data_IF_320574657586
#
_entry.id   IF_320574657586
#
_cell.length_a   1.000
_cell.length_b   1.000
_cell.length_c   1.000
_cell.angle_alpha   90.00
_cell.angle_beta   90.00
_cell.angle_gamma   90.00
#
_symmetry.space_group_name_H-M   'P 1'
#
loop_
_entity.id
_entity.type
_entity.pdbx_description
1 polymer ?
#
# COMPACT_ATOMS: atom_id res chain seq x y z
N UNK A 1 -34.53 5.37 5.52
CA UNK A 1 -33.78 4.82 4.08
C UNK A 1 -32.16 4.83 5.40
N UNK A 2 -31.45 3.52 5.51
CA UNK A 2 -30.27 4.40 6.08
C UNK A 2 -28.80 4.59 4.90
N UNK A 3 -28.72 5.51 4.87
CA UNK A 3 -27.60 6.02 3.78
C UNK A 3 -26.01 5.45 4.15
N UNK A 4 -24.93 5.86 3.76
CA UNK A 4 -24.06 6.03 3.83
C UNK A 4 -23.64 6.59 5.09
N UNK A 5 -22.59 6.00 5.73
CA UNK A 5 -22.10 6.93 6.98
C UNK A 5 -21.33 8.12 6.41
N UNK A 6 -21.51 9.00 7.48
CA UNK A 6 -20.36 10.63 7.15
C UNK A 6 -18.83 9.50 7.07
N UNK A 7 -18.33 9.74 5.42
CA UNK A 7 -16.54 9.85 5.45
C UNK A 7 -15.88 10.76 5.87
N UNK A 8 -14.97 10.20 6.79
CA UNK A 8 -14.04 10.90 7.76
C UNK A 8 -12.73 10.81 6.50
N UNK A 9 -12.68 12.31 5.96
CA UNK A 9 -11.35 12.77 5.58
C UNK A 9 -10.52 13.75 6.09
N UNK A 10 -9.20 13.17 5.85
CA UNK A 10 -8.51 13.69 6.73
C UNK A 10 -7.37 14.66 5.29
N UNK A 11 -6.89 16.11 6.11
CA UNK A 11 -6.10 16.45 4.92
C UNK A 11 -4.69 16.37 4.99
N UNK A 12 -4.00 16.57 3.77
CA UNK A 12 -2.84 16.18 3.75
C UNK A 12 -2.45 15.07 2.61
N UNK A 13 -1.11 15.20 2.11
CA UNK A 13 -0.52 14.39 1.18
C UNK A 13 -0.52 12.66 1.46
N UNK A 14 -0.37 12.66 2.83
CA UNK A 14 -0.29 10.94 3.44
C UNK A 14 -0.74 9.90 2.88
N UNK A 15 -0.59 8.78 2.00
CA UNK A 15 -1.10 7.88 0.98
C UNK A 15 -2.61 7.22 1.78
N UNK A 16 -2.71 7.31 2.82
CA UNK A 16 -3.72 6.73 3.68
C UNK A 16 -4.67 7.76 3.41
N UNK A 17 -4.18 9.47 3.52
CA UNK A 17 -5.52 10.25 3.59
C UNK A 17 -5.80 10.80 2.07
N UNK A 18 -4.89 10.42 0.96
CA UNK A 18 -5.25 10.63 -0.20
C UNK A 18 -6.18 9.46 -0.97
N UNK A 19 -5.94 7.93 -0.49
CA UNK A 19 -6.90 7.39 -0.82
C UNK A 19 -8.00 7.53 0.07
N UNK A 20 -8.47 7.24 1.56
CA UNK A 20 -9.65 7.61 2.26
C UNK A 20 -10.53 9.20 0.84
N UNK A 21 -10.17 10.24 0.39
CA UNK A 21 -10.32 11.14 -0.43
C UNK A 21 -10.77 10.67 -1.85
N UNK A 22 -10.33 9.76 -2.32
CA UNK A 22 -10.44 9.38 -3.36
C UNK A 22 -11.52 8.35 -3.35
N UNK A 23 -11.56 7.43 -2.41
CA UNK A 23 -12.33 6.29 -2.01
C UNK A 23 -13.86 7.03 -1.60
N UNK A 24 -13.59 7.98 -1.26
CA UNK A 24 -15.17 9.14 -0.38
C UNK A 24 -15.91 9.77 -1.99
N UNK A 25 -14.97 10.07 -3.12
CA UNK A 25 -14.96 10.40 -4.42
C UNK A 25 -15.57 9.24 -5.12
N UNK A 26 -15.43 8.04 -5.25
CA UNK A 26 -15.54 6.95 -5.82
C UNK A 26 -17.27 6.47 -5.25
N UNK A 27 -17.44 6.29 -3.88
CA UNK A 27 -18.42 6.19 -3.23
C UNK A 27 -19.55 7.30 -3.16
N UNK A 28 -19.34 8.32 -3.77
CA UNK A 28 -20.19 9.43 -3.85
C UNK A 28 -20.98 9.16 -5.63
N UNK A 29 -20.37 8.42 -6.41
CA UNK A 29 -20.73 7.88 -7.98
C UNK A 29 -21.33 6.61 -8.01
N UNK A 30 -21.85 6.27 -6.53
CA UNK A 30 -22.38 4.71 -6.32
C UNK A 30 -23.52 4.96 -5.83
N UNK A 31 -23.70 5.88 -4.55
CA UNK A 31 -24.68 6.57 -3.56
C UNK A 31 -24.28 8.13 -3.25
N UNK A 32 -25.44 8.10 -2.36
CA UNK A 32 -25.38 9.49 -1.46
C UNK A 32 -24.70 9.56 -0.36
N UNK A 33 -23.34 9.60 -0.22
CA UNK A 33 -22.82 10.11 1.01
C UNK A 33 -21.89 11.38 0.88
N UNK A 34 -21.71 12.15 2.26
CA UNK A 34 -21.10 13.30 2.47
C UNK A 34 -19.54 12.49 3.74
N UNK A 35 -19.12 13.91 3.32
CA UNK A 35 -17.68 13.60 3.94
C UNK A 35 -17.60 14.51 5.11
N UNK A 36 -16.38 14.37 6.27
CA UNK A 36 -16.33 14.75 7.56
C UNK A 36 -14.71 15.21 7.28
N UNK A 37 -14.44 16.54 7.97
CA UNK A 37 -13.43 16.26 8.42
C UNK A 37 -12.43 15.93 10.09
N UNK A 38 -11.38 16.24 10.60
CA UNK A 38 -11.09 15.99 11.85
C UNK A 38 -11.86 17.08 12.63
N UNK A 39 -12.10 18.48 12.26
CA UNK A 39 -12.65 19.33 13.06
C UNK A 39 -13.68 19.36 12.87
N UNK A 40 -14.29 18.46 11.85
CA UNK A 40 -16.23 18.41 12.02
C UNK A 40 -16.88 17.78 12.85
N UNK A 41 -15.51 16.69 13.54
CA UNK A 41 -16.05 15.30 14.77
C UNK A 41 -16.85 15.82 15.56
N UNK A 42 -15.83 16.99 16.05
CA UNK A 42 -16.71 17.35 17.27
C UNK A 42 -18.41 17.97 17.54
N UNK A 43 -18.20 18.28 16.61
CA UNK A 43 -20.12 19.07 16.35
C UNK A 43 -21.20 17.87 16.00
N UNK A 44 -20.64 16.87 15.48
CA UNK A 44 -21.68 15.70 14.62
C UNK A 44 -22.27 14.94 16.01
N UNK A 45 -24.11 14.93 15.94
CA UNK A 45 -24.59 14.62 17.01
C UNK A 45 -24.21 13.04 17.52
N UNK A 46 -24.48 12.63 18.77
CA UNK A 46 -23.96 10.99 19.12
C UNK A 46 -24.67 10.44 18.51
N UNK A 47 -23.95 8.50 18.49
CA UNK A 47 -24.52 8.10 17.55
C UNK A 47 -24.10 7.80 16.18
N UNK A 48 -23.61 9.38 15.57
CA UNK A 48 -24.06 9.23 13.86
C UNK A 48 -22.76 8.00 13.19
N UNK A 49 -23.03 7.68 12.26
CA UNK A 49 -22.46 6.86 11.44
C UNK A 49 -21.11 7.47 11.01
N UNK A 50 -20.48 6.78 11.38
CA UNK A 50 -19.19 7.22 10.53
C UNK A 50 -17.80 5.88 9.70
N UNK A 51 -17.58 6.14 8.91
CA UNK A 51 -16.61 5.29 8.63
C UNK A 51 -15.09 5.91 8.40
N UNK A 52 -14.10 5.67 8.80
CA UNK A 52 -12.81 6.38 8.90
C UNK A 52 -11.54 4.97 8.35
N UNK A 53 -10.96 5.88 7.92
CA UNK A 53 -9.35 4.81 7.58
C UNK A 53 -8.09 5.35 8.61
N UNK A 54 -7.76 4.36 9.06
CA UNK A 54 -7.13 4.28 10.21
C UNK A 54 -5.35 3.64 10.02
N UNK A 55 -4.29 4.24 10.33
CA UNK A 55 -3.19 4.26 10.68
C UNK A 55 -2.75 5.17 11.79
N UNK A 56 -1.53 5.16 12.02
CA UNK A 56 -1.28 5.72 13.71
C UNK A 56 -0.79 6.89 13.35
N UNK A 57 -0.33 6.97 12.51
CA UNK A 57 0.11 8.19 11.69
C UNK A 57 -0.47 9.60 11.60
N UNK A 58 -2.11 8.96 11.20
CA UNK A 58 -3.43 10.14 10.84
C UNK A 58 -4.09 10.64 11.99
N UNK A 59 -3.85 9.91 13.38
CA UNK A 59 -4.42 9.95 14.23
C UNK A 59 -3.98 10.83 15.40
N UNK A 60 -2.36 10.62 15.78
CA UNK A 60 -1.57 11.56 16.59
C UNK A 60 -0.09 10.98 16.40
N UNK A 61 1.05 11.71 17.18
CA UNK A 61 2.30 11.89 17.11
C UNK A 61 2.50 10.57 17.81
N UNK A 62 1.82 9.61 18.35
CA UNK A 62 1.97 7.98 18.53
C UNK A 62 1.39 6.88 18.77
N UNK A 63 1.06 5.53 18.43
CA UNK A 63 0.29 4.42 18.70
C UNK A 63 -0.75 4.87 19.28
N UNK A 64 -0.17 5.06 20.87
CA UNK A 64 -1.03 5.13 21.77
C UNK A 64 -1.77 6.07 21.73
N UNK A 65 -1.22 7.98 21.37
CA UNK A 65 -2.02 8.87 21.50
C UNK A 65 -3.47 8.59 20.11
N UNK A 66 -2.81 8.11 19.06
CA UNK A 66 -3.93 7.55 17.96
C UNK A 66 -5.11 6.61 18.32
N UNK A 67 -4.77 5.40 19.05
CA UNK A 67 -5.96 4.63 19.73
C UNK A 67 -6.90 5.34 20.67
N UNK A 68 -5.93 6.15 21.46
CA UNK A 68 -6.88 7.21 22.34
C UNK A 68 -8.13 8.17 21.93
N UNK A 69 -7.39 9.06 20.79
CA UNK A 69 -8.33 9.81 20.04
C UNK A 69 -9.50 8.84 19.16
N UNK A 70 -9.12 7.77 18.59
CA UNK A 70 -9.67 7.11 18.30
C UNK A 70 -10.98 6.51 19.08
N UNK A 71 -10.78 6.01 20.00
CA UNK A 71 -12.05 5.13 21.18
C UNK A 71 -12.30 6.49 21.73
N UNK A 72 -12.13 7.85 22.04
CA UNK A 72 -12.57 8.87 22.53
C UNK A 72 -13.33 9.27 21.65
N UNK A 73 -13.62 9.05 19.80
CA UNK A 73 -14.52 8.98 18.89
C UNK A 73 -15.59 8.03 18.74
N UNK A 74 -15.01 6.64 18.92
CA UNK A 74 -16.29 5.30 19.06
C UNK A 74 -16.72 5.08 19.83
N UNK A 75 -16.54 6.27 21.20
CA UNK A 75 -17.57 6.12 22.70
C UNK A 75 -18.41 7.09 22.44
N UNK A 76 -18.40 7.85 21.54
CA UNK A 76 -19.72 8.89 21.39
C UNK A 76 -20.44 8.71 20.12
N UNK A 77 -19.58 8.21 18.84
CA UNK A 77 -19.85 7.88 17.23
C UNK A 77 -19.92 6.45 17.18
N UNK A 78 -20.67 5.97 16.00
CA UNK A 78 -20.62 4.58 15.52
C UNK A 78 -19.66 4.72 14.39
N UNK A 79 -18.74 4.45 14.37
CA UNK A 79 -17.49 4.52 13.53
C UNK A 79 -17.01 2.84 13.15
N UNK A 80 -16.88 2.98 12.24
CA UNK A 80 -16.55 1.51 11.08
C UNK A 80 -15.27 2.30 10.84
N UNK A 81 -14.38 1.33 10.30
CA UNK A 81 -12.85 1.56 10.67
C UNK A 81 -12.06 0.29 9.19
N UNK A 82 -11.46 1.28 8.38
CA UNK A 82 -10.82 0.10 7.71
C UNK A 82 -9.47 0.82 8.32
N UNK A 83 -8.35 -0.53 8.66
CA UNK A 83 -7.29 -0.89 9.10
C UNK A 83 -6.15 -0.57 7.80
N UNK A 84 -5.57 0.57 8.18
CA UNK A 84 -3.91 0.51 7.04
C UNK A 84 -2.34 0.41 7.52
N UNK A 85 -1.99 -0.23 6.97
CA UNK A 85 -0.33 -0.64 7.80
C UNK A 85 -0.52 -1.00 8.91
N UNK A 86 -1.39 -2.41 9.18
CA UNK A 86 -1.30 -3.55 9.84
C UNK A 86 -0.39 -3.92 10.61
N UNK A 87 -0.38 -3.66 12.06
CA UNK A 87 1.15 -4.26 12.82
C UNK A 87 1.63 -5.72 11.96
N UNK A 88 2.86 -5.45 12.23
CA UNK A 88 3.61 -6.99 11.55
C UNK A 88 5.26 -6.95 12.38
N UNK A 89 6.04 -7.93 12.04
CA UNK A 89 7.19 -8.30 12.34
C UNK A 89 8.38 -7.01 11.90
N UNK A 90 7.86 -6.57 10.59
CA UNK A 90 8.80 -5.19 10.38
C UNK A 90 8.70 -3.97 10.96
N UNK A 91 7.90 -3.67 12.26
CA UNK A 91 7.95 -2.54 12.83
C UNK A 91 8.66 -2.16 14.24
N UNK A 92 9.58 -3.34 13.87
CA UNK A 92 10.72 -3.60 14.78
C UNK A 92 10.16 -4.03 16.35
N UNK A 93 10.81 -4.77 17.46
CA UNK A 93 11.05 -5.38 18.32
C UNK A 93 10.12 -4.11 19.60
N UNK A 94 10.82 -2.59 19.39
CA UNK A 94 9.89 -1.48 20.20
C UNK A 94 9.27 -1.04 19.39
N UNK A 95 8.42 -0.52 18.42
CA UNK A 95 7.09 -0.47 17.80
C UNK A 95 6.13 -1.45 17.78
N UNK A 96 6.60 -2.43 17.61
CA UNK A 96 5.64 -3.61 17.02
C UNK A 96 4.80 -3.48 18.24
N UNK A 97 5.07 -4.40 19.49
CA UNK A 97 4.36 -4.47 20.69
C UNK A 97 3.31 -2.97 20.59
N UNK A 98 3.71 -2.28 20.82
CA UNK A 98 2.79 -0.41 20.98
C UNK A 98 2.31 -0.51 20.01
N UNK A 99 2.33 -0.94 18.37
CA UNK A 99 1.26 -0.98 17.32
C UNK A 99 0.36 -1.86 17.43
N UNK A 100 0.63 -2.65 17.97
CA UNK A 100 0.01 -4.20 18.60
C UNK A 100 -1.47 -4.00 19.18
N UNK A 101 -0.77 -3.02 20.68
CA UNK A 101 -1.96 -2.59 21.42
C UNK A 101 -2.58 -1.48 20.51
N UNK A 102 -2.23 -0.68 20.56
CA UNK A 102 -3.24 0.38 19.24
C UNK A 102 -4.12 0.30 18.78
N UNK A 103 -3.80 -0.98 17.75
CA UNK A 103 -4.69 -1.29 16.72
C UNK A 103 -5.47 -2.45 17.59
N UNK A 104 -5.43 -2.91 18.56
CA UNK A 104 -6.26 -3.72 19.13
C UNK A 104 -7.26 -2.44 19.92
N UNK A 105 -6.89 -1.59 20.58
CA UNK A 105 -7.60 -1.10 20.94
C UNK A 105 -8.81 -0.06 19.58
N UNK A 106 -8.58 0.06 19.01
CA UNK A 106 -9.21 1.25 17.82
C UNK A 106 -10.16 -0.09 17.17
N UNK A 107 -9.47 -1.36 16.79
CA UNK A 107 -10.47 -2.49 16.22
C UNK A 107 -11.54 -3.40 17.29
N UNK A 108 -11.05 -2.82 18.53
CA UNK A 108 -12.31 -3.35 19.49
C UNK A 108 -13.05 -1.87 20.23
N UNK A 109 -12.76 -0.82 19.57
CA UNK A 109 -13.61 0.25 19.52
C UNK A 109 -14.54 0.16 18.41
N UNK A 110 -14.22 -0.13 17.03
CA UNK A 110 -14.61 0.01 16.03
C UNK A 110 -16.37 -0.96 16.03
N UNK A 111 -17.02 -0.19 15.39
CA UNK A 111 -18.15 -0.84 15.29
C UNK A 111 -18.18 -2.17 14.00
N UNK A 112 -17.17 -1.77 12.96
CA UNK A 112 -16.67 -2.91 12.50
C UNK A 112 -15.13 -2.56 11.77
N UNK A 113 -14.49 -3.46 11.26
CA UNK A 113 -13.29 -3.73 11.00
C UNK A 113 -13.24 -4.27 9.49
N UNK A 114 -12.33 -3.51 8.95
CA UNK A 114 -11.85 -3.61 7.07
C UNK A 114 -10.46 -3.67 7.25
N UNK A 115 -10.23 -4.43 6.41
CA UNK A 115 -8.63 -4.44 6.07
C UNK A 115 -8.72 -4.86 4.61
N UNK A 116 -7.02 -4.41 4.03
CA UNK A 116 -7.37 -4.64 2.41
C UNK A 116 -6.85 -6.11 1.56
N UNK A 117 -6.48 -6.58 2.66
CA UNK A 117 -6.06 -8.08 1.93
C UNK A 117 -6.59 -9.58 3.01
N UNK A 118 -6.70 -10.68 2.73
CA UNK A 118 -6.75 -11.53 3.15
C UNK A 118 -5.71 -11.70 4.30
N UNK A 119 -4.12 -12.19 3.46
CA UNK A 119 -3.37 -11.25 4.47
C UNK A 119 -3.26 -10.67 5.43
N UNK A 120 -3.81 -9.28 5.40
CA UNK A 120 -4.10 -8.34 6.81
C UNK A 120 -4.90 -9.24 7.43
N UNK A 121 -6.00 -9.75 7.51
CA UNK A 121 -6.44 -10.50 8.11
C UNK A 121 -5.96 -11.45 8.71
N UNK A 122 -5.71 -12.07 7.93
CA UNK A 122 -4.65 -13.37 9.05
C UNK A 122 -3.34 -12.90 9.85
N UNK A 123 -2.72 -11.57 9.50
CA UNK A 123 -1.84 -10.83 9.99
C UNK A 123 -2.70 -10.19 11.40
N UNK A 124 -3.84 -9.78 11.37
CA UNK A 124 -4.49 -9.46 12.90
C UNK A 124 -4.80 -10.24 13.92
N UNK A 125 -4.86 -11.95 13.33
CA UNK A 125 -4.84 -12.83 14.30
C UNK A 125 -3.33 -12.91 14.48
N UNK A 126 -2.41 -13.18 13.84
CA UNK A 126 -0.74 -13.86 14.13
C UNK A 126 -0.84 -12.99 15.19
N UNK A 127 -1.00 -11.73 15.21
CA UNK A 127 -0.27 -10.84 15.97
C UNK A 127 -1.26 -10.33 17.44
N UNK A 128 -1.79 -10.47 17.37
CA UNK A 128 -3.26 -10.79 18.68
C UNK A 128 -4.16 -9.66 18.08
N UNK A 129 -4.06 -8.80 17.48
CA UNK A 129 -4.61 -7.71 17.12
C UNK A 129 -6.45 -7.48 17.37
N UNK A 130 -6.55 -8.69 16.00
CA UNK A 130 -7.85 -8.68 16.29
C UNK A 130 -8.93 -10.22 16.15
N UNK A 131 -9.49 -11.02 16.56
CA UNK A 131 -10.02 -12.48 16.67
C UNK A 131 -11.40 -12.05 15.78
N UNK A 132 -11.91 -10.87 16.04
CA UNK A 132 -13.72 -10.66 15.49
C UNK A 132 -13.72 -10.76 13.48
N UNK A 133 -14.63 -10.58 13.81
CA UNK A 133 -14.84 -10.33 12.08
C UNK A 133 -14.30 -9.34 11.64
N UNK A 134 -13.78 -9.18 10.30
CA UNK A 134 -12.99 -8.47 9.74
C UNK A 134 -13.51 -8.74 7.73
N UNK A 135 -13.64 -7.48 7.34
CA UNK A 135 -14.70 -7.68 5.57
C UNK A 135 -13.02 -7.37 5.06
N UNK A 136 -12.53 -7.96 4.05
CA UNK A 136 -11.44 -7.86 2.96
C UNK A 136 -11.98 -7.14 2.18
N UNK A 137 -11.50 -5.73 1.93
CA UNK A 137 -11.99 -4.72 0.79
C UNK A 137 -10.78 -4.33 -0.07
N UNK A 138 -9.55 -5.12 -0.85
CA UNK A 138 -8.63 -4.53 -1.45
C UNK A 138 -8.38 -3.43 -2.09
N UNK A 139 -7.68 -3.08 -1.79
CA UNK A 139 -7.02 -1.60 -2.67
C UNK A 139 -6.88 -2.02 -4.19
N UNK A 140 -8.08 -0.86 -4.94
CA UNK A 140 -8.30 -1.04 -5.94
C UNK A 140 -7.02 -0.13 -6.77
N UNK A 141 -6.89 -0.94 -8.37
CA UNK A 141 -5.67 -0.21 -8.97
C UNK A 141 -6.45 0.26 -10.11
N UNK A 142 -6.00 1.54 -10.41
CA UNK A 142 -6.28 1.98 -11.45
C UNK A 142 -5.36 1.90 -12.60
N UNK A 143 -5.77 1.55 -13.66
CA UNK A 143 -5.00 1.58 -15.71
C UNK A 143 -4.94 3.15 -15.63
N UNK A 144 -3.71 3.70 -16.04
CA UNK A 144 -3.53 4.76 -16.40
C UNK A 144 -3.52 4.09 -18.23
N UNK A 145 -4.55 4.53 -18.90
CA UNK A 145 -4.78 4.35 -20.51
C UNK A 145 -4.29 4.65 -21.42
N UNK A 146 -3.78 5.89 -21.32
CA UNK A 146 -3.24 6.86 -22.17
C UNK A 146 -1.95 7.29 -21.94
N UNK A 147 -1.16 6.73 -21.25
CA UNK A 147 0.30 6.61 -21.29
C UNK A 147 1.05 5.37 -22.65
N UNK A 148 1.51 5.76 -23.49
CA UNK A 148 2.57 5.20 -23.89
C UNK A 148 3.82 4.74 -23.00
N UNK A 149 4.17 3.70 -23.91
CA UNK A 149 5.80 3.12 -23.39
C UNK A 149 6.70 3.43 -23.62
N UNK A 150 7.83 4.07 -22.36
CA UNK A 150 8.49 4.56 -22.27
C UNK A 150 9.97 4.01 -22.73
N UNK A 151 11.00 4.74 -23.20
CA UNK A 151 12.40 4.03 -23.93
C UNK A 151 13.18 3.32 -22.63
N UNK A 152 12.98 2.07 -22.42
CA UNK A 152 13.91 1.15 -21.54
C UNK A 152 15.19 1.87 -20.91
N UNK A 153 15.31 2.40 -19.51
CA UNK A 153 16.62 3.22 -19.06
C UNK A 153 17.57 1.84 -18.76
N UNK A 154 17.85 0.85 -19.12
CA UNK A 154 18.48 -0.38 -18.53
C UNK A 154 18.73 -0.89 -17.31
N UNK A 155 17.91 -0.13 -16.11
CA UNK A 155 18.01 -0.46 -14.60
C UNK A 155 16.57 -1.56 -14.17
N UNK A 156 16.74 -1.94 -12.93
CA UNK A 156 16.55 -2.63 -11.88
C UNK A 156 15.73 -1.60 -11.34
N UNK A 157 13.97 -1.23 -11.03
CA UNK A 157 13.42 -0.25 -10.37
C UNK A 157 13.02 -1.19 -9.33
N UNK A 158 12.86 -0.25 -8.09
CA UNK A 158 12.64 0.09 -6.83
C UNK A 158 11.56 1.21 -6.54
N UNK A 159 10.55 1.34 -6.24
CA UNK A 159 9.15 1.86 -5.79
C UNK A 159 9.15 2.22 -4.24
N UNK A 160 9.10 3.31 -3.93
CA UNK A 160 9.06 3.68 -2.92
C UNK A 160 10.06 4.18 -1.64
N UNK A 161 9.79 4.57 -0.19
CA UNK A 161 10.99 4.99 0.19
C UNK A 161 11.82 4.09 0.64
N UNK A 162 12.90 4.32 0.76
CA UNK A 162 14.23 2.90 1.35
C UNK A 162 14.36 3.48 2.94
N UNK A 163 14.21 2.02 3.17
CA UNK A 163 14.40 2.05 4.70
C UNK A 163 15.01 0.36 4.78
N UNK A 164 15.74 0.14 5.54
CA UNK A 164 16.36 -1.56 5.79
C UNK A 164 15.20 -2.57 5.73
N UNK A 165 15.73 -3.27 5.29
CA UNK A 165 14.21 -4.68 4.65
C UNK A 165 13.15 -4.21 3.55
N UNK A 166 13.56 -3.14 3.20
CA UNK A 166 12.49 -2.98 1.97
C UNK A 166 12.63 -3.18 0.59
N UNK A 167 13.88 -4.27 0.50
CA UNK A 167 13.82 -5.18 -0.82
C UNK A 167 15.03 -4.14 -1.49
N UNK A 168 15.63 -3.21 -1.44
CA UNK A 168 16.66 -2.58 -2.06
C UNK A 168 17.80 -3.44 -1.72
N UNK A 169 18.38 -3.81 -1.04
CA UNK A 169 19.79 -4.59 -0.70
C UNK A 169 19.10 -6.29 -1.62
N UNK A 170 18.37 -6.77 -1.98
CA UNK A 170 18.06 -7.87 -2.41
C UNK A 170 17.85 -7.61 -4.10
N UNK A 171 17.38 -6.91 -4.08
CA UNK A 171 17.25 -5.85 -5.62
C UNK A 171 18.84 -5.74 -6.11
N UNK A 172 19.54 -4.71 -5.64
CA UNK A 172 20.95 -4.52 -6.41
C UNK A 172 21.52 -5.79 -6.05
N UNK A 173 21.64 -6.55 -5.37
CA UNK A 173 22.59 -8.22 -5.25
C UNK A 173 21.86 -8.44 -6.64
N UNK A 174 21.03 -8.93 -6.97
CA UNK A 174 19.72 -9.70 -7.69
C UNK A 174 20.52 -8.91 -9.11
N UNK A 175 20.30 -7.69 -9.35
CA UNK A 175 20.72 -7.05 -10.00
C UNK A 175 22.41 -7.46 -10.41
N UNK A 176 23.51 -6.97 -9.61
CA UNK A 176 24.43 -7.75 -10.17
C UNK A 176 24.82 -9.07 -10.36
N UNK A 177 24.38 -9.85 -10.03
CA UNK A 177 23.99 -11.23 -10.17
C UNK A 177 23.58 -11.49 -11.39
N UNK A 178 22.48 -10.83 -12.28
CA UNK A 178 21.72 -10.75 -13.63
C UNK A 178 22.64 -10.02 -14.32
N UNK A 179 23.78 -9.27 -13.87
CA UNK A 179 24.44 -8.26 -14.82
C UNK A 179 24.03 -7.23 -15.30
N UNK A 180 22.53 -6.94 -14.50
CA UNK A 180 22.44 -5.20 -14.69
C UNK A 180 23.07 -4.47 -13.71
N UNK A 181 23.95 -3.72 -14.03
CA UNK A 181 24.69 -2.31 -13.61
C UNK A 181 24.09 -1.20 -13.08
N UNK A 182 22.86 -0.86 -13.44
CA UNK A 182 22.28 0.28 -12.98
C UNK A 182 20.91 -0.85 -12.01
N UNK A 183 20.56 0.52 -11.62
CA UNK A 183 19.23 0.30 -10.12
C UNK A 183 19.11 1.95 -9.83
N UNK A 184 17.10 1.90 -9.83
CA UNK A 184 16.58 3.22 -10.04
C UNK A 184 15.60 3.10 -8.75
N UNK A 185 16.54 3.47 -7.54
CA UNK A 185 15.03 3.87 -6.29
C UNK A 185 14.51 5.04 -7.00
N UNK A 186 13.40 4.71 -7.01
CA UNK A 186 12.20 5.74 -7.41
C UNK A 186 11.28 6.21 -6.13
N UNK A 187 11.80 7.25 -5.05
CA UNK A 187 12.12 7.60 -4.19
C UNK A 187 13.04 8.06 -3.40
N UNK A 188 12.91 8.18 -2.02
CA UNK A 188 14.11 8.90 -1.14
C UNK A 188 14.31 7.93 -0.03
N UNK A 189 15.18 8.30 0.95
CA UNK A 189 15.23 7.89 2.39
C UNK A 189 13.82 8.05 3.20
N UNK A 190 13.41 6.93 3.90
CA UNK A 190 12.49 7.55 4.58
C UNK A 190 13.25 8.17 6.24
N UNK A 191 12.34 8.79 6.94
CA UNK A 191 12.84 9.56 8.23
C UNK A 191 13.59 8.77 8.56
N UNK A 192 15.13 9.68 8.80
CA UNK A 192 15.93 8.96 9.91
C UNK A 192 16.92 8.17 9.08
N UNK A 193 16.69 7.65 7.38
CA UNK A 193 17.46 6.66 6.87
C UNK A 193 18.24 7.05 6.05
N UNK A 194 18.85 8.17 6.29
CA UNK A 194 20.08 9.00 5.14
C UNK A 194 20.88 8.52 4.75
N UNK A 195 21.35 7.55 5.84
CA UNK A 195 22.61 7.54 6.21
C UNK A 195 22.87 6.10 5.78
N UNK A 196 21.91 5.53 6.08
CA UNK A 196 21.79 4.05 5.39
C UNK A 196 21.52 3.81 3.96
N UNK A 197 20.94 4.76 3.53
CA UNK A 197 20.82 4.85 1.98
C UNK A 197 21.96 5.40 1.39
N UNK A 198 22.43 6.42 1.69
CA UNK A 198 24.32 6.53 0.95
C UNK A 198 25.14 5.50 1.58
N UNK A 199 24.87 4.36 2.66
CA UNK A 199 25.40 3.35 2.95
C UNK A 199 25.27 2.33 1.71
N UNK A 200 23.86 2.44 1.32
CA UNK A 200 23.48 1.33 0.37
C UNK A 200 24.00 2.04 -0.69
N UNK A 201 23.94 2.69 -1.44
CA UNK A 201 24.72 3.15 -3.08
C UNK A 201 26.17 3.29 -2.64
N UNK A 202 26.48 2.88 -1.58
CA UNK A 202 28.31 2.98 -2.04
C UNK A 202 28.27 1.53 -1.60
N UNK A 203 27.96 0.82 -0.92
CA UNK A 203 28.08 -0.87 -1.37
C UNK A 203 27.19 -1.49 -2.23
N UNK A 204 26.24 -0.87 -3.13
CA UNK A 204 25.85 -0.90 -4.97
C UNK A 204 27.17 -0.84 -5.83
N UNK A 205 28.01 0.12 -5.61
CA UNK A 205 28.54 0.43 -6.44
C UNK A 205 30.06 -0.47 -6.69
N UNK A 206 30.02 -1.00 -5.34
CA UNK A 206 31.15 -1.89 -4.91
C UNK A 206 30.49 -2.83 -5.53
N UNK A 207 29.86 -3.77 -5.72
CA UNK A 207 29.28 -5.02 -6.64
C UNK A 207 29.08 -4.46 -7.85
N UNK A 208 29.24 -3.66 -8.57
CA UNK A 208 29.42 -2.75 -9.83
C UNK A 208 27.66 -2.55 -10.74
N UNK A 209 26.91 -1.95 -9.21
CA UNK A 209 25.66 -1.47 -9.54
C UNK A 209 25.59 -0.07 -9.12
N UNK A 210 25.31 0.91 -10.14
CA UNK A 210 25.17 2.22 -10.32
C UNK A 210 23.79 2.73 -9.97
N UNK A 211 23.72 3.15 -8.21
CA UNK A 211 22.39 3.62 -8.15
C UNK A 211 21.89 5.16 -7.93
N UNK A 212 20.58 5.37 -8.73
CA UNK A 212 20.10 6.68 -9.11
C UNK A 212 19.17 6.82 -7.97
N UNK A 213 19.25 7.50 -7.14
CA UNK A 213 17.92 7.71 -6.04
C UNK A 213 17.25 9.26 -6.68
N UNK A 214 15.91 8.85 -6.70
CA UNK A 214 15.15 10.18 -7.54
C UNK A 214 14.69 11.05 -6.63
N UNK A 215 14.98 10.97 -5.55
CA UNK A 215 14.15 11.81 -4.73
C UNK A 215 12.58 11.94 -4.49
N UNK A 216 11.91 13.12 -4.31
CA UNK A 216 10.38 13.37 -4.22
C UNK A 216 9.97 13.62 -5.95
N UNK A 217 9.73 13.08 -6.20
CA UNK A 217 8.99 13.07 -7.64
C UNK A 217 7.53 13.43 -7.50
N UNK A 218 6.80 14.40 -8.79
CA UNK A 218 5.47 14.49 -8.80
C UNK A 218 4.88 13.01 -9.65
N UNK A 219 3.01 13.42 -9.82
CA UNK A 219 2.70 11.94 -9.92
C UNK A 219 3.31 11.52 -11.70
N UNK A 220 3.20 12.65 -12.41
CA UNK A 220 3.75 12.47 -13.80
C UNK A 220 4.63 12.05 -14.00
N UNK A 221 6.02 12.72 -13.46
CA UNK A 221 7.24 12.47 -13.40
C UNK A 221 7.77 11.31 -12.65
N UNK A 222 7.43 10.55 -11.90
CA UNK A 222 7.47 9.15 -10.80
C UNK A 222 6.67 8.44 -12.31
N UNK A 223 5.40 8.53 -12.45
CA UNK A 223 4.49 7.56 -13.47
C UNK A 223 5.73 7.47 -14.65
N UNK A 224 6.14 8.84 -15.36
CA UNK A 224 6.71 8.50 -16.49
C UNK A 224 8.38 7.75 -16.19
N UNK A 225 9.18 7.74 -14.97
CA UNK A 225 10.31 7.09 -14.74
C UNK A 225 10.16 5.72 -14.26
N UNK A 226 8.77 5.58 -13.69
CA UNK A 226 8.25 4.22 -13.51
C UNK A 226 8.70 3.15 -15.04
N UNK A 227 7.81 4.07 -15.99
CA UNK A 227 7.57 3.25 -17.58
C UNK A 227 9.03 3.19 -18.04
N UNK A 228 9.81 4.28 -17.92
CA UNK A 228 11.22 3.84 -18.60
C UNK A 228 12.01 2.34 -17.53
N UNK A 229 11.60 2.03 -16.10
CA UNK A 229 12.65 1.06 -15.81
C UNK A 229 12.67 0.18 -16.68
N UNK A 230 13.72 -0.63 -16.81
CA UNK A 230 13.26 -1.83 -17.67
C UNK A 230 12.78 -3.22 -16.78
N UNK A 231 13.13 -3.52 -15.72
CA UNK A 231 13.02 -4.23 -14.98
C UNK A 231 12.10 -3.73 -13.67
N UNK A 232 10.53 -3.99 -13.03
CA UNK A 232 10.37 -3.46 -12.10
C UNK A 232 10.83 -5.00 -10.96
N UNK A 233 10.97 -4.03 -9.81
CA UNK A 233 11.12 -5.40 -8.65
C UNK A 233 10.34 -5.14 -7.73
N UNK A 234 9.67 -5.79 -6.71
CA UNK A 234 9.08 -5.81 -5.50
C UNK A 234 9.73 -7.20 -4.63
N UNK A 235 10.81 -6.99 -3.99
CA UNK A 235 11.85 -7.61 -3.25
C UNK A 235 11.12 -8.00 -1.47
N UNK A 236 10.59 -6.98 -1.46
CA UNK A 236 9.83 -6.90 -0.19
C UNK A 236 9.64 -7.66 0.72
N UNK A 237 9.84 -8.18 1.88
CA UNK A 237 9.36 -9.42 2.59
C UNK A 237 8.21 -9.17 3.48
N UNK A 238 7.83 -8.07 3.72
CA UNK A 238 7.01 -7.61 4.84
C UNK A 238 5.92 -6.72 4.07
N UNK A 239 5.13 -7.11 3.35
CA UNK A 239 4.19 -6.27 2.18
C UNK A 239 2.88 -6.88 2.89
N UNK A 240 1.39 -5.77 3.63
CA UNK A 240 0.37 -5.99 4.02
C UNK A 240 -0.75 -4.98 3.35
N UNK A 241 -0.32 -4.17 2.59
CA UNK A 241 -0.85 -3.53 1.48
C UNK A 241 0.22 -2.98 0.80
N UNK A 242 0.39 -2.35 -0.60
CA UNK A 242 1.37 -1.52 -1.13
C UNK A 242 0.86 -1.03 -2.40
N UNK A 243 1.08 0.16 -1.97
CA UNK A 243 0.94 1.79 -3.05
C UNK A 243 2.06 1.03 -4.33
N UNK A 244 2.86 0.80 -4.04
CA UNK A 244 4.15 0.90 -4.99
C UNK A 244 3.81 -0.44 -5.59
N UNK A 245 3.13 -1.75 -5.27
CA UNK A 245 2.36 -2.80 -6.20
C UNK A 245 1.24 -2.16 -7.24
N UNK A 246 0.45 -1.20 -6.92
CA UNK A 246 -0.48 -0.51 -7.30
C UNK A 246 -0.08 0.33 -7.91
N UNK A 247 1.03 1.34 -7.68
CA UNK A 247 1.21 1.86 -9.16
C UNK A 247 1.93 1.56 -10.38
N UNK A 248 2.94 -0.10 -9.85
CA UNK A 248 3.08 -1.05 -10.67
C UNK A 248 2.72 -1.09 -11.89
N UNK A 249 1.04 -1.76 -11.50
CA UNK A 249 0.58 -2.49 -12.47
C UNK A 249 -0.71 -1.36 -13.12
N UNK A 250 -0.70 0.12 -12.40
CA UNK A 250 -1.33 1.31 -12.98
C UNK A 250 -0.76 1.72 -13.53
N UNK A 251 1.16 1.52 -14.32
CA UNK A 251 1.58 2.04 -14.98
C UNK A 251 1.92 0.62 -16.01
N UNK A 252 0.87 -0.43 -16.16
CA UNK A 252 0.73 -1.30 -17.18
C UNK A 252 2.06 -1.80 -17.18
N UNK A 253 2.97 -2.00 -16.29
CA UNK A 253 4.07 -2.65 -15.42
C UNK A 253 3.98 -3.90 -14.74
N UNK A 254 4.63 -5.01 -15.07
CA UNK A 254 4.40 -6.16 -15.06
C UNK A 254 5.60 -6.81 -13.54
N UNK A 255 5.60 -6.42 -12.55
CA UNK A 255 6.99 -6.48 -11.08
C UNK A 255 7.37 -7.84 -11.21
N UNK A 256 8.60 -8.06 -11.33
CA UNK A 256 9.13 -9.13 -10.29
C UNK A 256 9.11 -9.08 -9.36
N UNK A 257 8.17 -10.05 -8.62
CA UNK A 257 7.86 -10.06 -7.17
C UNK A 257 8.26 -11.71 -6.20
N UNK A 258 9.04 -10.77 -5.62
CA UNK A 258 9.07 -12.29 -4.67
C UNK A 258 7.97 -12.81 -3.37
N UNK A 259 7.94 -13.89 -4.05
CA UNK A 259 6.70 -14.63 -3.06
C UNK A 259 6.69 -14.17 -1.99
N UNK A 260 4.96 -13.93 -1.61
CA UNK A 260 4.51 -14.32 0.23
C UNK A 260 3.38 -14.52 0.32
N UNK A 261 2.24 -14.15 1.01
CA UNK A 261 1.13 -14.15 1.35
C UNK A 261 0.33 -13.18 0.12
N UNK A 262 0.84 -11.95 0.32
CA UNK A 262 0.49 -10.83 0.25
C UNK A 262 0.42 -10.79 -1.90
N UNK A 263 1.62 -11.30 -2.07
CA UNK A 263 2.01 -11.26 -3.68
C UNK A 263 1.27 -12.45 -4.23
N UNK A 264 0.68 -13.57 -3.84
CA UNK A 264 0.30 -14.75 -4.03
C UNK A 264 -1.46 -14.40 -4.43
N UNK A 265 -1.60 -13.64 -2.91
CA UNK A 265 -2.74 -13.27 -3.12
C UNK A 265 -3.31 -12.09 -4.23
N UNK A 266 -2.31 -10.96 -3.91
CA UNK A 266 -2.53 -10.36 -5.37
C UNK A 266 -2.37 -10.58 -6.79
N UNK A 267 -1.56 -11.80 -6.97
CA UNK A 267 -1.52 -12.27 -8.36
C UNK A 267 -2.93 -13.26 -8.79
N UNK A 268 -3.37 -13.93 -7.44
CA UNK A 268 -4.45 -14.51 -7.89
C UNK A 268 -5.45 -13.60 -8.00
N UNK A 269 -5.84 -12.13 -7.11
CA UNK A 269 -6.84 -11.46 -7.67
C UNK A 269 -6.78 -10.22 -9.46
N UNK A 270 -5.34 -10.43 -9.27
CA UNK A 270 -5.58 -9.92 -10.67
C UNK A 270 -4.49 -10.67 -11.60
N UNK A 271 -4.82 -11.77 -12.13
CA UNK A 271 -4.23 -12.72 -12.79
C UNK A 271 -3.00 -11.99 -14.03
N UNK A 272 -1.92 -11.97 -14.57
CA UNK A 272 -1.00 -11.33 -14.90
C UNK A 272 -0.03 -10.18 -14.81
N UNK A 273 -0.56 -9.60 -13.99
CA UNK A 273 -0.37 -8.28 -13.33
C UNK A 273 1.24 -8.35 -12.34
N UNK A 274 1.94 -9.77 -12.10
CA UNK A 274 2.78 -9.67 -11.36
C UNK A 274 2.92 -11.14 -11.89
N UNK A 275 4.89 -11.20 -12.01
CA UNK A 275 5.70 -12.28 -11.67
C UNK A 275 5.99 -12.51 -10.86
N UNK A 276 5.21 -13.48 -9.52
CA UNK A 276 5.72 -14.17 -8.47
C UNK A 276 6.79 -15.29 -8.94
N UNK A 277 8.03 -15.03 -7.57
CA UNK A 277 9.38 -15.65 -7.84
C UNK A 277 9.56 -16.26 -6.56
N UNK A 278 10.22 -17.41 -6.27
CA UNK A 278 11.10 -17.55 -5.45
C UNK A 278 12.60 -16.78 -5.06
N UNK A 279 13.03 -16.31 -3.59
CA UNK A 279 13.81 -16.02 -3.31
C UNK A 279 15.14 -16.13 -4.13
N UNK A 280 15.04 -17.56 -4.45
CA UNK A 280 16.27 -18.22 -4.97
C UNK A 280 16.25 -17.97 -6.70
N UNK A 281 14.88 -17.53 -6.96
CA UNK A 281 14.73 -17.50 -8.87
C UNK A 281 15.11 -16.09 -8.88
N UNK A 282 15.04 -14.54 -8.36
CA UNK A 282 14.38 -13.61 -8.46
C UNK A 282 15.91 -13.31 -9.51
N UNK A 283 17.08 -13.73 -9.35
CA UNK A 283 18.26 -13.51 -10.38
C UNK A 283 17.49 -14.17 -11.57
N UNK A 284 17.17 -15.31 -11.99
CA UNK A 284 17.42 -16.32 -13.59
C UNK A 284 16.05 -14.91 -13.57
N UNK A 285 14.87 -14.84 -13.04
CA UNK A 285 13.95 -13.71 -13.54
C UNK A 285 13.94 -12.31 -13.83
N UNK A 286 15.23 -11.77 -12.78
CA UNK A 286 15.86 -10.57 -13.46
C UNK A 286 16.47 -10.81 -15.18
N UNK A 287 17.36 -11.73 -15.31
CA UNK A 287 18.15 -12.24 -16.53
C UNK A 287 16.81 -12.65 -17.75
N UNK A 288 15.76 -13.08 -17.54
CA UNK A 288 14.63 -13.41 -18.37
C UNK A 288 14.35 -12.03 -18.91
N UNK A 289 14.00 -11.21 -17.55
CA UNK A 289 13.02 -9.70 -18.00
C UNK A 289 13.75 -8.83 -18.77
N UNK A 290 15.28 -9.03 -18.74
CA UNK A 290 16.51 -8.08 -19.30
C UNK A 290 16.18 -8.31 -20.93
N UNK A 291 16.28 -9.74 -21.37
CA UNK A 291 16.54 -10.33 -22.48
C UNK A 291 14.99 -10.28 -23.34
N UNK A 292 13.99 -10.45 -22.24
CA UNK A 292 12.69 -10.15 -22.96
C UNK A 292 11.79 -9.16 -22.17
N UNK A 293 11.84 -7.94 -22.62
CA UNK A 293 11.58 -6.46 -22.26
C UNK A 293 9.91 -6.51 -22.21
N UNK A 294 9.11 -6.79 -23.15
CA UNK A 294 7.94 -7.48 -23.44
C UNK A 294 7.31 -8.09 -22.07
N UNK A 295 8.28 -9.28 -21.46
CA UNK A 295 7.41 -9.44 -20.11
C UNK A 295 7.51 -8.87 -19.16
N UNK A 296 7.85 -7.50 -18.94
CA UNK A 296 7.52 -6.45 -17.97
C UNK A 296 6.76 -5.57 -18.22
N UNK A 297 5.83 -6.03 -18.75
CA UNK A 297 4.74 -5.06 -19.55
C UNK A 297 3.43 -6.43 -19.12
N UNK A 298 2.25 -5.86 -18.63
CA UNK A 298 1.21 -6.43 -18.22
C UNK A 298 0.20 -6.70 -19.65
N UNK A 299 -0.02 -5.39 -20.33
CA UNK A 299 -0.60 -5.84 -21.66
C UNK A 299 -2.20 -5.68 -21.75
N UNK A 300 -2.75 -5.07 -20.14
CA UNK A 300 -4.71 -5.72 -19.48
C UNK A 300 -4.93 -4.43 -20.10
N UNK A 301 -6.14 -4.03 -20.87
CA UNK A 301 -7.19 -2.81 -21.23
C UNK A 301 -8.17 -2.64 -19.50
N UNK A 302 -8.12 -3.58 -18.84
CA UNK A 302 -9.13 -3.46 -17.44
C UNK A 302 -8.29 -4.27 -16.51
N UNK A 303 -8.57 -3.85 -15.49
CA UNK A 303 -8.11 -4.68 -14.38
C UNK A 303 -8.92 -5.16 -13.21
N UNK A 304 -9.29 -6.26 -12.54
CA UNK A 304 -10.44 -6.54 -11.63
C UNK A 304 -10.11 -5.55 -10.63
N UNK A 305 -11.40 -5.20 -9.53
CA UNK A 305 -11.29 -4.37 -8.34
C UNK A 305 -10.65 -3.32 -9.06
N UNK A 306 -11.54 -2.57 -9.79
CA UNK A 306 -11.68 -1.21 -9.93
C UNK A 306 -12.10 -0.29 -8.79
N UNK A 307 -11.64 1.18 -8.67
CA UNK A 307 -12.49 1.89 -7.99
C UNK A 307 -13.91 1.58 -7.53
N UNK A 308 -14.48 1.60 -8.54
CA UNK A 308 -16.29 1.62 -8.68
C UNK A 308 -16.69 0.27 -7.52
N UNK A 309 -15.88 -0.69 -8.14
CA UNK A 309 -16.27 -2.17 -7.62
C UNK A 309 -16.07 -2.13 -5.99
N UNK A 310 -14.68 -1.23 -5.37
CA UNK A 310 -13.88 -0.94 -4.37
C UNK A 310 -15.29 -0.17 -3.35
N UNK A 311 -15.87 0.51 -3.80
CA UNK A 311 -16.75 1.62 -3.71
C UNK A 311 -18.03 0.84 -2.93
N UNK A 312 -18.28 -0.26 -4.15
CA UNK A 312 -19.54 -0.46 -4.31
C UNK A 312 -19.88 -2.33 -3.06
N UNK A 313 -18.75 -2.21 -2.67
CA UNK A 313 -18.57 -3.10 -1.51
C UNK A 313 -18.32 -3.05 -0.41
N UNK A 314 -17.62 -1.49 -0.37
CA UNK A 314 -18.30 -1.12 1.13
C UNK A 314 -19.83 -0.32 1.72
N UNK A 315 -20.56 -0.04 0.20
CA UNK A 315 -21.85 0.18 0.28
C UNK A 315 -22.75 -1.19 0.57
N UNK A 316 -22.58 -2.09 0.44
CA UNK A 316 -22.29 -3.66 1.22
C UNK A 316 -22.49 -3.58 1.88
N UNK A 317 -21.23 -3.28 2.68
CA UNK A 317 -20.75 -3.51 3.89
C UNK A 317 -21.51 -2.94 4.81
N UNK A 318 -21.80 -1.73 4.58
CA UNK A 318 -22.79 -0.46 5.44
C UNK A 318 -24.03 -0.75 5.16
N UNK A 319 -24.43 -1.47 4.04
CA UNK A 319 -26.38 -2.04 4.54
C UNK A 319 -26.60 -2.76 4.92
N UNK A 320 -25.58 -4.33 4.99
CA UNK A 320 -25.68 -5.54 6.01
C UNK A 320 -25.77 -4.96 7.43
N UNK A 321 -25.76 -3.69 7.79
CA UNK A 321 -25.17 -3.36 8.78
C UNK A 321 -26.05 -2.83 9.91
N UNK A 322 -27.31 -1.86 8.64
CA UNK A 322 -28.41 -0.78 8.74
C UNK A 322 -29.84 -1.78 9.63
N UNK A 323 -29.85 -3.21 9.76
CA UNK A 323 -30.53 -4.21 10.34
C UNK A 323 -30.22 -4.03 11.56
#
# INVERSE_FOLDING_TARGET
MTGAPLLLVHLGDHGVAVYARGMADAIRDVTEAHTVDAAGLARLPAGTDVHAHFTDRLWGASPEQASRTFAELASRLRVSVTLHDVPQASDGELNRPRRRAAYARVAAAASAVVVNSEHERELLREEDVWSGAAEVIPLPVELEKDAGRERPDGSVGVLGFFYPGKGHDEAADAAAAAGIGALTVLGRASDGHAAELEAFVRRSAAIGVEVDVTGWLDDAEIARRGRAVSVPVIAHRHISASGSLASWIGWGRRPVAVRNRYVDEMAALRPGTLTPVGESDLVGALRHARANPDATWHGLTRLPLSRAEAAQAYVRLWAGRAS
#
